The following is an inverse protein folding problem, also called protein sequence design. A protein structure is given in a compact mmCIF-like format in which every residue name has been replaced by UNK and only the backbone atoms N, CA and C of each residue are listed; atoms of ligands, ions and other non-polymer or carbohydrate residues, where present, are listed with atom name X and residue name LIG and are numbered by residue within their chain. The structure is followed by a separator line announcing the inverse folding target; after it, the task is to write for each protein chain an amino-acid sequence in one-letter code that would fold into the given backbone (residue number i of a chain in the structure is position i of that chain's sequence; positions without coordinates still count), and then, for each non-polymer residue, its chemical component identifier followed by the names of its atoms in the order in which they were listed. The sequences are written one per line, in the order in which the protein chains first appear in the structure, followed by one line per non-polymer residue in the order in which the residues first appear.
data_IF_838944247750
#
_entry.id   IF_838944247750
#
_cell.length_a   1.000
_cell.length_b   1.000
_cell.length_c   1.000
_cell.angle_alpha   90.00
_cell.angle_beta   90.00
_cell.angle_gamma   90.00
#
_symmetry.space_group_name_H-M   'P 1'
#
loop_
_entity.id
_entity.type
_entity.pdbx_description
1 polymer ?
#
# COMPACT_ATOMS: atom_id res chain seq x y z
N UNK A 1 3.38 13.40 5.32
CA UNK A 1 4.46 14.53 5.21
C UNK A 1 4.40 15.36 6.30
N UNK A 2 3.72 16.03 7.32
CA UNK A 2 3.56 16.86 8.09
C UNK A 2 4.23 15.83 9.38
N UNK A 3 4.28 14.76 9.79
CA UNK A 3 5.39 14.33 10.69
C UNK A 3 6.82 14.64 10.19
N UNK A 4 6.92 13.82 8.72
CA UNK A 4 8.50 13.60 8.15
C UNK A 4 9.11 15.65 8.31
N UNK A 5 8.25 16.37 7.94
CA UNK A 5 8.87 17.61 7.54
C UNK A 5 7.69 18.72 8.27
N UNK A 6 8.06 18.96 9.33
CA UNK A 6 6.66 20.02 10.43
C UNK A 6 6.97 21.11 9.41
N UNK A 7 5.62 22.16 9.94
CA UNK A 7 6.47 23.61 9.57
C UNK A 7 6.69 24.13 10.03
N UNK A 8 7.92 25.05 9.81
CA UNK A 8 8.72 25.65 10.56
C UNK A 8 8.37 27.03 11.66
N UNK A 9 6.66 27.17 11.65
CA UNK A 9 6.33 27.74 12.88
C UNK A 9 5.69 26.71 14.35
N UNK A 10 5.61 25.67 13.86
CA UNK A 10 5.32 24.87 15.38
C UNK A 10 6.41 24.15 16.33
N UNK A 11 7.97 25.02 15.83
CA UNK A 11 9.17 24.61 16.58
C UNK A 11 9.27 22.77 17.00
N UNK A 12 8.95 22.46 15.70
CA UNK A 12 9.18 20.80 15.95
C UNK A 12 10.11 20.47 14.75
N UNK A 13 11.47 19.52 15.64
CA UNK A 13 12.65 19.54 14.57
C UNK A 13 12.13 18.39 13.72
N UNK A 14 12.07 18.67 13.11
CA UNK A 14 12.42 17.48 11.57
C UNK A 14 12.89 16.50 11.49
N UNK A 15 12.52 15.42 11.65
CA UNK A 15 13.68 14.01 11.55
C UNK A 15 14.36 14.07 10.31
N UNK A 16 14.20 14.53 9.69
CA UNK A 16 14.85 14.96 7.79
C UNK A 16 16.02 16.10 7.92
N UNK A 17 16.86 15.71 7.88
CA UNK A 17 17.88 16.70 7.29
C UNK A 17 17.87 17.80 5.94
N UNK A 18 18.49 18.51 6.19
CA UNK A 18 18.64 19.70 4.36
C UNK A 18 19.69 18.82 4.38
N UNK A 19 19.73 18.78 2.96
CA UNK A 19 20.75 18.46 2.39
C UNK A 19 21.38 19.48 1.24
N UNK A 20 22.66 19.90 1.71
CA UNK A 20 23.52 20.56 0.95
C UNK A 20 24.54 19.73 -0.05
N UNK A 21 24.12 20.25 -0.98
CA UNK A 21 25.03 19.39 -2.21
C UNK A 21 25.69 20.61 -2.97
N UNK A 22 26.55 20.82 -2.21
CA UNK A 22 27.59 21.47 -3.16
C UNK A 22 27.16 23.29 -3.29
N UNK A 23 26.64 23.55 -3.71
CA UNK A 23 25.45 25.03 -4.01
C UNK A 23 24.67 24.43 -3.82
N UNK A 24 23.75 23.76 -3.95
CA UNK A 24 22.43 23.46 -3.73
C UNK A 24 22.19 22.87 -2.61
N UNK A 25 21.59 24.09 -1.83
CA UNK A 25 20.89 23.30 -0.31
C UNK A 25 19.54 22.68 -0.60
N UNK A 26 19.11 22.06 -0.06
CA UNK A 26 17.72 21.08 -0.71
C UNK A 26 17.18 20.91 0.72
N UNK A 27 16.02 21.38 0.55
CA UNK A 27 15.12 21.59 1.48
C UNK A 27 14.37 20.28 1.91
N UNK A 28 14.19 19.51 2.93
CA UNK A 28 13.97 18.46 3.34
C UNK A 28 12.60 18.02 2.96
N UNK A 29 11.78 18.81 2.19
CA UNK A 29 10.51 18.31 1.30
C UNK A 29 10.35 17.85 -0.21
N UNK A 30 11.93 18.53 -0.54
CA UNK A 30 12.00 18.17 -2.02
C UNK A 30 12.98 16.70 -1.62
N UNK A 31 13.76 16.09 -0.69
CA UNK A 31 14.41 14.94 -0.57
C UNK A 31 13.12 13.91 -0.06
N UNK A 32 12.46 14.35 0.45
CA UNK A 32 10.90 13.33 0.86
C UNK A 32 10.27 13.09 -0.43
N UNK A 33 10.43 14.21 -0.91
CA UNK A 33 9.39 13.77 -2.50
C UNK A 33 9.97 13.06 -3.56
N UNK A 34 11.44 13.14 -3.38
CA UNK A 34 12.90 12.31 -4.36
C UNK A 34 12.31 10.76 -3.90
N UNK A 35 12.41 10.42 -2.48
CA UNK A 35 11.83 9.24 -1.88
C UNK A 35 10.89 8.69 -2.35
N UNK A 36 9.66 9.90 -1.53
CA UNK A 36 8.33 8.89 -2.01
C UNK A 36 8.16 8.96 -4.11
N UNK A 37 8.77 9.52 -4.77
CA UNK A 37 8.86 9.03 -6.48
C UNK A 37 9.72 7.85 -6.70
N UNK A 38 11.08 7.84 -5.96
CA UNK A 38 11.41 6.63 -6.18
C UNK A 38 10.57 5.22 -5.30
N UNK A 39 10.17 5.70 -5.02
CA UNK A 39 9.18 4.19 -4.23
C UNK A 39 8.08 4.00 -4.86
N UNK A 40 7.69 5.40 -5.66
CA UNK A 40 6.18 4.87 -6.51
C UNK A 40 7.15 3.71 -8.07
N UNK A 41 8.48 4.41 -8.08
CA UNK A 41 8.74 3.81 -9.41
C UNK A 41 9.23 2.19 -8.96
N UNK A 42 9.77 1.90 -7.57
CA UNK A 42 9.95 0.44 -7.34
C UNK A 42 8.42 -0.51 -7.34
N UNK A 43 7.38 0.59 -6.92
CA UNK A 43 6.08 0.09 -6.82
C UNK A 43 5.43 -0.48 -8.36
N UNK A 44 5.29 0.17 -8.98
CA UNK A 44 5.61 -0.07 -10.57
C UNK A 44 6.03 -1.20 -11.08
N UNK A 45 7.04 -1.51 -10.30
CA UNK A 45 7.76 -2.79 -11.28
C UNK A 45 7.16 -4.14 -9.89
N UNK A 46 6.98 -3.62 -8.96
CA UNK A 46 6.27 -5.33 -8.40
C UNK A 46 4.71 -5.32 -8.33
N UNK A 47 4.18 -4.78 -8.95
CA UNK A 47 2.89 -4.96 -9.35
C UNK A 47 2.34 -5.88 -10.15
N UNK A 48 3.56 -5.99 -11.67
CA UNK A 48 3.32 -7.23 -12.16
C UNK A 48 3.88 -8.63 -12.23
N UNK A 49 4.98 -8.55 -11.25
CA UNK A 49 5.77 -9.32 -10.21
C UNK A 49 4.72 -10.09 -9.25
N UNK A 50 4.05 -9.35 -8.52
CA UNK A 50 3.09 -9.84 -8.17
C UNK A 50 1.92 -10.37 -8.22
N UNK A 51 1.42 -9.64 -9.11
CA UNK A 51 0.51 -10.25 -9.74
C UNK A 51 0.56 -11.95 -10.66
N UNK A 52 1.55 -11.98 -11.65
CA UNK A 52 2.25 -12.94 -11.91
C UNK A 52 2.44 -14.05 -10.44
N UNK A 53 3.00 -13.85 -9.87
CA UNK A 53 3.40 -14.50 -8.51
C UNK A 53 2.20 -15.17 -8.08
N UNK A 54 1.43 -14.50 -7.75
CA UNK A 54 0.09 -14.58 -6.92
C UNK A 54 -0.85 -15.82 -7.95
N UNK A 55 -0.96 -15.43 -9.57
CA UNK A 55 -1.45 -16.34 -9.94
C UNK A 55 -1.02 -17.59 -10.79
N UNK A 56 0.14 -18.12 -10.27
CA UNK A 56 0.65 -19.15 -10.17
C UNK A 56 0.88 -19.89 -8.83
N UNK A 57 0.54 -19.19 -7.84
CA UNK A 57 0.77 -20.17 -6.75
C UNK A 57 -0.43 -21.13 -6.47
N UNK A 58 0.03 -22.11 -5.83
CA UNK A 58 -0.86 -23.11 -5.20
C UNK A 58 -1.31 -23.22 -4.30
N UNK A 59 -2.34 -23.55 -3.32
CA UNK A 59 -2.62 -23.70 -2.40
C UNK A 59 -3.95 -23.81 -2.14
N UNK A 60 -4.12 -24.73 -0.93
CA UNK A 60 -5.49 -25.34 -0.16
C UNK A 60 -6.66 -24.48 0.17
N UNK A 61 -5.91 -23.17 0.06
CA UNK A 61 -6.85 -21.56 0.49
C UNK A 61 -7.31 -21.07 -1.10
N UNK A 62 -6.79 -21.64 -2.47
CA UNK A 62 -7.29 -21.00 -3.45
C UNK A 62 -5.21 -20.34 -3.67
N UNK A 63 -5.38 -19.53 -4.63
CA UNK A 63 -3.97 -19.20 -5.44
C UNK A 63 -3.60 -17.61 -4.70
N UNK A 64 -4.73 -16.89 -4.59
CA UNK A 64 -4.58 -15.49 -3.70
C UNK A 64 -4.96 -15.40 -2.61
N UNK A 65 -5.47 -15.85 -1.89
CA UNK A 65 -5.97 -15.72 0.03
C UNK A 65 -4.58 -16.05 0.56
N UNK A 66 -3.67 -16.52 0.26
CA UNK A 66 -2.43 -16.45 1.13
C UNK A 66 -1.66 -15.40 1.68
N UNK A 67 -1.65 -14.79 -0.17
CA UNK A 67 -1.11 -13.12 -0.12
C UNK A 67 -1.75 -12.09 1.18
N UNK A 68 -3.14 -12.01 0.66
CA UNK A 68 -3.90 -11.28 1.62
C UNK A 68 -3.45 -11.38 2.78
N UNK A 69 -4.00 -12.44 3.60
CA UNK A 69 -3.80 -13.23 4.64
C UNK A 69 -2.17 -13.02 5.53
N UNK A 70 -0.99 -13.07 4.89
CA UNK A 70 0.20 -13.31 5.18
C UNK A 70 0.95 -11.97 4.86
N UNK A 71 0.12 -11.41 3.89
CA UNK A 71 0.70 -9.66 4.15
C UNK A 71 0.25 -8.67 4.53
N UNK A 72 -0.70 -9.00 5.80
CA UNK A 72 -1.60 -7.83 5.72
C UNK A 72 -0.93 -7.44 7.36
N UNK A 73 -0.58 -8.97 8.27
CA UNK A 73 -0.07 -7.98 9.13
C UNK A 73 1.68 -7.44 9.31
N UNK A 74 2.25 -7.35 7.83
CA UNK A 74 3.38 -6.86 7.96
C UNK A 74 3.24 -5.56 6.72
N UNK A 75 2.07 -5.06 6.34
CA UNK A 75 1.47 -3.92 5.95
C UNK A 75 1.26 -3.03 7.81
N UNK A 76 0.59 -3.67 8.46
CA UNK A 76 0.17 -3.31 10.03
C UNK A 76 1.71 -2.89 10.35
N UNK A 77 2.45 -3.67 10.60
CA UNK A 77 3.59 -3.59 11.33
C UNK A 77 4.55 -2.07 10.52
N UNK A 78 4.57 -2.73 9.37
CA UNK A 78 5.48 -1.61 8.42
C UNK A 78 4.64 0.59 8.87
N UNK A 79 3.37 -0.11 8.42
CA UNK A 79 2.86 1.32 8.54
C UNK A 79 2.97 1.84 9.94
N UNK A 80 2.77 0.86 10.93
CA UNK A 80 3.09 1.48 12.61
C UNK A 80 5.01 2.52 12.78
N UNK A 81 5.50 1.48 11.93
CA UNK A 81 7.03 2.02 11.72
C UNK A 81 7.47 3.32 11.39
N UNK A 82 6.63 3.49 10.26
CA UNK A 82 6.77 4.71 9.51
C UNK A 82 6.69 5.92 10.66
N UNK A 83 6.02 6.11 11.91
CA UNK A 83 5.78 7.18 12.67
C UNK A 83 6.85 6.83 14.06
N UNK A 84 7.86 5.96 13.75
CA UNK A 84 9.04 5.76 14.62
C UNK A 84 9.80 5.93 14.16
N UNK A 85 10.64 7.29 14.01
CA UNK A 85 12.28 7.72 13.58
C UNK A 85 13.16 7.48 14.82
N UNK A 86 14.01 6.98 14.55
CA UNK A 86 15.02 6.08 15.09
C UNK A 86 15.95 7.62 16.15
N UNK A 87 16.25 8.62 15.80
CA UNK A 87 16.80 9.86 16.12
C UNK A 87 15.55 11.05 16.38
N UNK A 88 15.71 11.99 17.39
CA UNK A 88 14.91 13.14 17.53
C UNK A 88 15.59 14.62 16.84
N UNK A 89 16.61 14.02 15.91
CA UNK A 89 17.13 15.27 14.77
C UNK A 89 17.26 14.92 13.46
N UNK A 90 17.45 15.49 12.97
CA UNK A 90 17.62 15.49 11.13
C UNK A 90 19.11 14.95 11.09
N UNK A 91 18.74 13.63 10.86
CA UNK A 91 20.00 12.50 10.43
C UNK A 91 19.70 11.73 9.03
N UNK A 92 20.53 11.74 8.22
CA UNK A 92 20.76 10.60 7.05
C UNK A 92 20.32 9.06 7.35
N UNK A 93 20.29 8.94 8.56
CA UNK A 93 19.93 7.42 8.59
C UNK A 93 18.44 7.56 9.03
N UNK A 94 17.72 8.60 9.70
CA UNK A 94 16.15 8.73 9.40
C UNK A 94 15.94 8.37 8.57
N UNK A 95 16.36 9.08 6.92
CA UNK A 95 15.87 9.06 5.79
C UNK A 95 16.05 7.51 5.33
N UNK A 96 17.19 6.65 5.35
CA UNK A 96 17.30 5.59 4.41
C UNK A 96 16.26 4.73 5.77
N UNK A 97 16.25 4.78 6.78
CA UNK A 97 14.86 4.09 7.50
C UNK A 97 13.85 4.39 6.84
N UNK A 98 13.14 5.64 6.97
CA UNK A 98 12.00 6.00 6.67
C UNK A 98 11.81 5.28 4.99
N UNK A 99 12.68 5.68 4.15
CA UNK A 99 12.63 4.88 2.43
C UNK A 99 12.69 3.48 2.79
N UNK A 100 13.13 2.98 3.35
CA UNK A 100 13.02 1.49 3.48
C UNK A 100 12.19 0.90 4.17
N UNK A 101 11.34 1.10 5.30
CA UNK A 101 10.19 1.28 5.76
C UNK A 101 8.88 1.66 5.14
N UNK A 102 9.19 2.46 4.42
CA UNK A 102 8.13 2.90 3.18
C UNK A 102 8.04 1.86 2.22
N UNK A 103 9.39 1.69 1.39
CA UNK A 103 9.41 0.55 0.62
C UNK A 103 8.61 -1.05 0.84
N UNK A 104 9.11 -1.10 2.31
CA UNK A 104 8.69 -2.66 3.09
C UNK A 104 6.89 -2.24 3.42
N UNK A 105 6.41 -1.66 3.80
CA UNK A 105 4.46 -0.71 3.21
C UNK A 105 4.20 -1.14 2.21
N UNK A 106 4.91 -0.41 1.16
CA UNK A 106 4.01 -0.68 -0.43
C UNK A 106 4.38 -1.92 -0.45
N UNK A 107 5.60 -2.83 -0.18
CA UNK A 107 5.64 -3.72 -1.24
C UNK A 107 4.45 -4.67 -0.33
N UNK A 108 4.30 -4.75 1.12
CA UNK A 108 3.04 -5.74 2.04
C UNK A 108 1.82 -5.16 1.29
N UNK A 109 1.69 -4.00 1.33
CA UNK A 109 0.52 -3.42 0.49
C UNK A 109 -0.02 -3.63 -0.78
N UNK A 110 0.85 -4.11 -1.48
CA UNK A 110 0.87 -4.81 -3.00
C UNK A 110 0.43 -5.82 -2.88
N UNK A 111 1.43 -6.84 -2.44
CA UNK A 111 1.13 -8.04 -1.70
C UNK A 111 -0.06 -8.38 -1.39
N UNK A 112 -1.12 -7.57 -0.33
CA UNK A 112 -2.40 -7.91 -0.07
C UNK A 112 -3.61 -7.49 -0.98
N UNK A 113 -2.98 -6.43 -1.45
CA UNK A 113 -3.84 -5.38 -2.55
C UNK A 113 -4.30 -6.09 -3.52
N UNK A 114 -3.48 -6.55 -4.36
CA UNK A 114 -3.14 -6.74 -5.71
C UNK A 114 -4.08 -8.12 -5.69
N UNK A 115 -3.91 -9.14 -5.62
CA UNK A 115 -4.28 -10.50 -5.37
C UNK A 115 -5.96 -10.21 -4.75
N UNK A 116 -5.77 -9.43 -3.95
CA UNK A 116 -7.31 -9.40 -3.50
C UNK A 116 -8.55 -8.90 -4.17
N UNK A 117 -7.84 -7.57 -4.80
CA UNK A 117 -8.75 -7.00 -6.40
C UNK A 117 -8.88 -7.90 -7.66
N UNK A 118 -8.08 -8.93 -7.47
CA UNK A 118 -7.82 -9.79 -8.48
C UNK A 118 -9.42 -11.27 -8.31
N UNK A 119 -9.19 -10.97 -7.02
CA UNK A 119 -10.59 -11.98 -6.75
C UNK A 119 -11.72 -11.27 -7.27
N UNK A 120 -12.09 -10.19 -7.28
CA UNK A 120 -13.51 -9.71 -7.57
C UNK A 120 -14.17 -10.17 -9.29
N UNK A 121 -13.26 -10.38 -10.14
CA UNK A 121 -13.95 -10.15 -11.27
C UNK A 121 -13.89 -12.08 -11.01
N UNK A 122 -13.07 -13.07 -10.37
CA UNK A 122 -13.19 -14.55 -10.28
C UNK A 122 -14.07 -14.54 -9.43
N UNK A 123 -14.57 -13.66 -8.72
CA UNK A 123 -16.47 -14.32 -7.88
C UNK A 123 -17.36 -13.67 -8.86
N UNK A 124 -17.39 -12.83 -9.35
CA UNK A 124 -18.53 -11.95 -10.34
C UNK A 124 -18.92 -12.73 -11.52
N UNK A 125 -19.79 -13.48 -11.50
CA UNK A 125 -20.31 -14.40 -12.27
C UNK A 125 -20.91 -13.99 -13.61
N UNK A 126 -21.47 -12.89 -13.37
CA UNK A 126 -22.76 -11.44 -14.59
C UNK A 126 -21.55 -10.52 -14.85
N UNK A 127 -22.07 -9.69 -15.84
CA UNK A 127 -21.70 -7.92 -16.01
C UNK A 127 -22.30 -7.73 -14.76
N UNK A 128 -23.62 -8.02 -14.23
CA UNK A 128 -24.00 -7.22 -13.48
C UNK A 128 -23.66 -7.32 -11.77
N UNK A 129 -23.31 -8.35 -11.85
CA UNK A 129 -22.29 -8.82 -10.04
C UNK A 129 -20.98 -7.77 -10.32
N UNK A 130 -20.50 -7.44 -11.19
CA UNK A 130 -19.11 -6.97 -11.14
C UNK A 130 -19.77 -5.50 -11.20
N UNK A 131 -20.35 -4.95 -12.31
CA UNK A 131 -20.60 -3.21 -12.11
C UNK A 131 -21.44 -3.11 -10.21
N UNK A 132 -22.08 -3.90 -9.52
CA UNK A 132 -22.54 -4.04 -8.28
C UNK A 132 -21.10 -3.98 -7.33
N UNK A 133 -20.53 -4.81 -7.61
CA UNK A 133 -19.20 -4.77 -6.86
C UNK A 133 -18.39 -3.59 -7.00
N UNK A 134 -18.23 -2.92 -8.15
CA UNK A 134 -17.58 -1.65 -8.43
C UNK A 134 -18.29 -0.41 -7.30
N UNK A 135 -19.55 -0.49 -8.21
CA UNK A 135 -19.87 0.79 -7.58
C UNK A 135 -19.97 0.53 -5.43
N UNK A 136 -20.55 -0.61 -5.28
CA UNK A 136 -20.08 -0.87 -3.66
C UNK A 136 -18.73 -0.21 -3.36
N UNK A 137 -17.06 -0.66 -3.88
CA UNK A 137 -16.10 -0.18 -3.70
C UNK A 137 -16.19 0.99 -4.14
N UNK A 138 -16.48 2.01 -4.55
CA UNK A 138 -16.20 2.99 -4.93
C UNK A 138 -17.43 3.93 -3.66
N UNK A 139 -18.91 3.59 -3.32
CA UNK A 139 -19.47 4.35 -2.17
C UNK A 139 -18.36 4.04 -0.78
N UNK A 140 -17.90 2.65 -0.85
CA UNK A 140 -17.36 2.63 0.58
C UNK A 140 -15.73 2.92 1.06
N UNK A 141 -15.32 3.28 -0.37
CA UNK A 141 -14.00 3.72 -0.71
C UNK A 141 -13.97 5.06 -0.62
N UNK A 142 -15.27 5.99 -0.81
CA UNK A 142 -15.63 7.23 -0.70
C UNK A 142 -16.06 7.63 0.68
N UNK A 143 -17.05 6.71 1.06
CA UNK A 143 -16.96 7.01 2.74
C UNK A 143 -16.02 6.89 3.60
N UNK A 144 -14.94 5.96 3.27
CA UNK A 144 -13.37 5.08 3.59
C UNK A 144 -12.69 6.42 3.80
N UNK A 145 -12.54 7.34 2.80
CA UNK A 145 -11.62 7.79 2.50
C UNK A 145 -11.89 9.67 3.46
N UNK A 146 -13.33 9.87 3.28
CA UNK A 146 -13.97 10.88 3.93
C UNK A 146 -13.86 10.75 5.88
N UNK A 147 -14.02 9.73 6.13
CA UNK A 147 -14.38 9.04 7.63
C UNK A 147 -12.52 9.16 7.33
N UNK A 148 -11.52 8.32 7.14
CA UNK A 148 -10.41 8.56 7.36
C UNK A 148 -9.32 10.16 7.56
N UNK A 149 -9.54 10.64 6.66
CA UNK A 149 -9.37 12.30 6.91
C UNK A 149 -9.60 12.65 8.21
N UNK A 150 -11.14 12.68 8.58
CA UNK A 150 -11.61 13.77 9.38
C UNK A 150 -10.99 13.01 10.95
N UNK A 151 -11.03 11.68 10.78
CA UNK A 151 -11.25 10.67 12.07
C UNK A 151 -9.46 10.97 12.07
N UNK A 152 -8.49 10.52 11.21
CA UNK A 152 -6.93 11.21 11.62
C UNK A 152 -6.96 12.67 12.07
N UNK A 153 -7.20 13.78 11.73
CA UNK A 153 -7.00 14.79 11.79
C UNK A 153 -7.22 14.85 13.30
N UNK A 154 -8.55 14.15 13.94
CA UNK A 154 -9.20 14.79 15.61
C UNK A 154 -8.10 14.03 16.23
N UNK A 155 -7.52 12.57 15.85
CA UNK A 155 -6.68 11.82 16.21
C UNK A 155 -5.46 12.50 16.85
N UNK A 156 -4.87 12.98 15.71
CA UNK A 156 -3.84 13.34 15.49
C UNK A 156 -3.45 15.05 16.35
N UNK A 157 -4.65 15.65 16.46
CA UNK A 157 -4.55 17.03 17.53
C UNK A 157 -5.12 16.45 18.53
N UNK A 158 -6.10 15.59 19.12
CA UNK A 158 -5.92 15.12 20.70
C UNK A 158 -5.21 14.10 21.25
N UNK A 159 -4.91 13.45 20.78
CA UNK A 159 -3.65 12.00 20.62
C UNK A 159 -2.12 12.15 20.58
N UNK A 160 -1.87 13.01 19.14
CA UNK A 160 -0.86 13.36 18.76
C UNK A 160 -0.36 11.89 17.39
N UNK A 161 1.14 11.81 16.69
CA UNK A 161 0.86 11.17 15.70
C UNK A 161 0.84 9.48 16.39
N UNK A 162 1.53 9.26 17.08
CA UNK A 162 1.99 8.27 17.32
C UNK A 162 0.63 7.29 17.88
N UNK A 163 -0.58 7.80 18.51
CA UNK A 163 -1.58 7.08 18.81
C UNK A 163 -2.55 6.59 17.76
N UNK A 164 -2.31 7.76 16.75
CA UNK A 164 -3.16 7.65 15.78
C UNK A 164 -2.35 6.64 14.88
N UNK A 165 -1.06 6.50 14.57
CA UNK A 165 -0.62 5.25 13.61
C UNK A 165 -0.83 3.91 14.43
N UNK A 166 -1.10 3.75 16.06
CA UNK A 166 -1.41 2.17 16.34
C UNK A 166 -3.07 2.38 16.14
N UNK A 167 -3.60 3.07 16.35
CA UNK A 167 -5.08 3.07 15.60
C UNK A 167 -5.08 2.65 14.71
N UNK A 168 -4.57 3.08 13.49
CA UNK A 168 -4.99 2.69 12.24
C UNK A 168 -4.21 1.50 11.54
N UNK A 169 -3.06 1.11 12.62
CA UNK A 169 -2.15 0.24 12.28
C UNK A 169 -2.93 -0.88 12.89
N UNK A 170 -4.12 -1.09 13.71
CA UNK A 170 -4.85 -2.20 13.93
C UNK A 170 -6.05 -2.42 13.14
N UNK A 171 -6.90 -0.63 12.93
CA UNK A 171 -7.88 -0.75 12.00
C UNK A 171 -7.80 -1.15 10.86
N UNK A 172 -6.64 -0.87 10.08
CA UNK A 172 -6.43 -1.25 8.20
C UNK A 172 -6.63 -2.84 8.32
N UNK A 173 -5.74 -3.24 8.70
CA UNK A 173 -5.98 -5.01 8.95
C UNK A 173 -7.51 -5.95 9.76
N UNK A 174 -7.74 -4.91 10.60
CA UNK A 174 -9.41 -5.59 10.67
C UNK A 174 -10.65 -5.51 9.74
N UNK A 175 -10.04 -4.11 9.28
CA UNK A 175 -11.25 -4.07 7.86
C UNK A 175 -10.82 -5.20 7.07
N UNK A 176 -9.58 -5.38 6.47
CA UNK A 176 -9.21 -6.06 5.89
C UNK A 176 -9.45 -7.59 5.63
N UNK A 177 -9.35 -8.35 6.99
CA UNK A 177 -9.70 -9.33 7.32
C UNK A 177 -10.87 -9.85 7.35
N UNK A 178 -11.77 -8.83 7.82
CA UNK A 178 -13.61 -8.54 7.68
C UNK A 178 -13.85 -9.11 6.76
N UNK A 179 -13.38 -8.01 5.34
CA UNK A 179 -13.55 -8.39 4.00
C UNK A 179 -13.09 -9.72 3.05
N UNK A 180 -12.03 -9.96 3.80
CA UNK A 180 -11.40 -11.43 3.47
C UNK A 180 -12.27 -12.55 4.16
N UNK A 181 -12.83 -12.66 5.30
CA UNK A 181 -13.61 -13.38 5.46
C UNK A 181 -14.57 -13.30 4.59
N UNK A 182 -15.65 -12.12 4.31
CA UNK A 182 -16.28 -12.58 3.26
C UNK A 182 -16.36 -13.27 2.09
N UNK A 183 -15.12 -12.77 1.24
CA UNK A 183 -14.87 -13.32 0.02
C UNK A 183 -14.39 -15.01 0.36
N UNK A 184 -13.81 -15.50 1.51
CA UNK A 184 -13.42 -16.59 1.79
C UNK A 184 -14.00 -17.66 1.34
N UNK A 185 -15.68 -17.90 1.40
CA UNK A 185 -16.21 -18.89 0.75
C UNK A 185 -16.68 -19.24 -1.06
N UNK A 186 -16.73 -17.59 -1.18
CA UNK A 186 -16.72 -17.80 -2.41
C UNK A 186 -15.26 -17.69 -3.65
N UNK A 187 -14.30 -17.33 -2.91
CA UNK A 187 -13.03 -17.45 -3.85
C UNK A 187 -12.62 -18.98 -4.48
N UNK A 188 -12.68 -19.11 -5.55
CA UNK A 188 -12.29 -20.01 -6.37
C UNK A 188 -11.07 -20.87 -5.82
N UNK A 189 -11.52 -22.12 -5.85
CA UNK A 189 -9.84 -23.43 -5.15
C UNK A 189 -9.35 -23.73 -6.25
N UNK A 190 -10.30 -24.18 -7.38
CA UNK A 190 -9.57 -25.20 -8.37
C UNK A 190 -9.26 -24.13 -9.32
N UNK A 191 -8.48 -23.53 -9.39
CA UNK A 191 -8.38 -22.30 -10.95
C UNK A 191 -7.40 -22.75 -11.36
N UNK A 192 -6.60 -23.28 -12.36
CA UNK A 192 -5.17 -23.79 -12.39
C UNK A 192 -5.03 -22.47 -12.22
N UNK A 193 -3.44 -23.25 -12.35
CA UNK A 193 -2.30 -22.10 -11.83
C UNK A 193 -2.10 -21.42 -13.36
N UNK A 194 -1.63 -19.82 -13.64
CA UNK A 194 -1.28 -19.52 -14.90
C UNK A 194 -0.06 -20.25 -15.71
N UNK A 195 -0.47 -20.45 -17.15
CA UNK A 195 1.05 -21.25 -17.20
C UNK A 195 2.06 -20.09 -18.00
N UNK A 196 1.01 -19.09 -18.24
CA UNK A 196 2.26 -18.12 -19.12
C UNK A 196 3.37 -17.79 -18.73
N UNK A 197 4.53 -17.74 -19.59
CA UNK A 197 5.80 -17.03 -18.37
C UNK A 197 5.69 -15.74 -18.88
N UNK A 198 6.32 -14.90 -17.37
CA UNK A 198 6.10 -13.63 -17.40
C UNK A 198 6.20 -12.67 -18.77
N UNK A 199 7.83 -13.31 -18.82
CA UNK A 199 7.97 -11.94 -20.34
C UNK A 199 7.15 -11.93 -21.64
N UNK A 200 6.51 -13.54 -21.39
CA UNK A 200 5.51 -13.67 -22.76
C UNK A 200 4.16 -12.82 -22.32
N UNK A 201 3.50 -12.55 -20.92
CA UNK A 201 2.51 -11.74 -20.48
C UNK A 201 2.84 -11.03 -20.47
N UNK A 202 3.67 -9.98 -20.28
CA UNK A 202 3.80 -8.73 -20.18
C UNK A 202 4.08 -7.71 -21.86
N UNK A 203 5.40 -8.51 -22.76
CA UNK A 203 4.88 -8.71 -24.21
C UNK A 203 3.64 -8.87 -24.71
N UNK A 204 2.61 -9.34 -24.15
CA UNK A 204 1.46 -9.89 -24.95
C UNK A 204 0.41 -8.39 -24.45
N UNK A 205 0.95 -7.78 -23.00
CA UNK A 205 -0.07 -6.82 -22.32
C UNK A 205 0.93 -5.26 -23.37
N UNK A 206 1.45 -5.33 -23.55
CA UNK A 206 1.98 -4.41 -24.65
C UNK A 206 1.76 -4.26 -26.21
N UNK A 207 1.44 -5.15 -26.34
CA UNK A 207 1.10 -5.19 -27.76
C UNK A 207 -0.42 -5.05 -27.96
N UNK A 208 -1.06 -5.28 -26.92
CA UNK A 208 -2.84 -5.08 -26.74
C UNK A 208 -2.79 -3.26 -26.97
N UNK A 209 -2.91 -2.96 -27.83
CA UNK A 209 -3.93 -1.50 -28.43
C UNK A 209 -4.75 -1.15 -27.88
N UNK A 210 -5.92 -2.24 -27.07
CA UNK A 210 -6.88 -1.76 -26.44
C UNK A 210 -6.22 -1.37 -24.29
N UNK A 211 -5.10 -1.73 -24.45
CA UNK A 211 -4.47 -1.27 -22.87
C UNK A 211 -4.18 -0.26 -22.86
N UNK A 212 -3.21 0.24 -24.47
CA UNK A 212 -2.72 1.56 -24.59
C UNK A 212 -3.35 3.21 -24.81
N UNK A 213 -4.53 2.42 -25.09
CA UNK A 213 -5.46 3.61 -25.07
C UNK A 213 -6.26 4.05 -23.80
#
# INVERSE_FOLDING_TARGET
LFFLVPPREEGMSSPVPSLTLGALDLDPRVFVAIVLTAGRLIEALDDPIIGWWSDRTRSRWGRRLPFVLFSTPFYALFFGHLWLTPSGGGSFGNVIYVFVVLELFFLSNTLSAGPYEALFPEIARSHRDRMSIVAWQFYFGVLGAALGLILTGVVIDAMGFKVMAVIIAVCGPTFRYSGLFGVWRHAPRDTPPATMKFTAGLIATLRNKQFLQ
#
